data_IF_424090666610
#
_entry.id   IF_424090666610
#
_cell.length_a   1.000
_cell.length_b   1.000
_cell.length_c   1.000
_cell.angle_alpha   90.00
_cell.angle_beta   90.00
_cell.angle_gamma   90.00
#
_symmetry.space_group_name_H-M   'P 1'
#
loop_
_entity.id
_entity.type
_entity.pdbx_description
1 polymer ?
#
# COMPACT_ATOMS: atom_id res chain seq x y z
N UNK A 1 9.94 10.16 3.84
CA UNK A 1 8.14 10.02 4.45
C UNK A 1 8.12 8.42 4.17
N UNK A 2 7.71 7.81 5.29
CA UNK A 2 7.42 6.78 5.10
C UNK A 2 5.78 6.99 5.25
N UNK A 3 4.98 5.91 4.81
CA UNK A 3 3.72 5.59 4.86
C UNK A 3 3.45 3.96 5.22
N UNK A 4 2.89 3.86 6.18
CA UNK A 4 2.39 2.31 6.38
C UNK A 4 1.11 1.89 5.52
N UNK A 5 1.40 0.87 4.76
CA UNK A 5 0.78 0.37 3.77
C UNK A 5 0.51 -1.04 4.78
N UNK A 6 -1.11 -1.44 4.44
CA UNK A 6 -1.83 -2.74 4.65
C UNK A 6 -1.75 -3.36 3.35
N UNK A 7 -1.53 -4.78 2.95
CA UNK A 7 -1.77 -5.21 1.60
C UNK A 7 -2.23 -6.90 1.67
N UNK A 8 -2.71 -7.11 0.73
CA UNK A 8 -3.05 -8.56 1.03
C UNK A 8 -3.58 -9.36 -0.17
N UNK A 9 -3.14 -10.52 -0.74
CA UNK A 9 -3.44 -11.17 -2.16
C UNK A 9 -5.02 -10.79 -2.21
N UNK A 10 -5.15 -10.61 -3.67
CA UNK A 10 -7.09 -10.68 -3.70
C UNK A 10 -7.38 -12.23 -3.65
N UNK A 11 -8.45 -11.74 -2.68
CA UNK A 11 -9.03 -13.38 -2.03
C UNK A 11 -8.75 -13.85 -0.83
N UNK A 12 -7.46 -13.50 -0.37
CA UNK A 12 -6.67 -13.76 0.74
C UNK A 12 -7.53 -13.23 2.04
N UNK A 13 -7.55 -13.60 3.05
CA UNK A 13 -8.37 -13.15 4.27
C UNK A 13 -6.91 -12.13 5.44
N UNK A 14 -5.84 -12.60 5.02
CA UNK A 14 -4.56 -11.89 5.84
C UNK A 14 -4.13 -10.62 5.60
N UNK A 15 -4.08 -9.44 6.18
CA UNK A 15 -3.52 -8.58 5.83
C UNK A 15 -2.26 -8.19 6.09
N UNK A 16 -1.36 -7.94 5.79
CA UNK A 16 0.26 -7.71 5.90
C UNK A 16 0.33 -6.42 5.76
N UNK A 17 1.79 -6.20 7.09
CA UNK A 17 1.99 -4.26 6.78
C UNK A 17 3.75 -4.57 6.04
N UNK A 18 3.40 -3.25 5.31
CA UNK A 18 4.56 -3.20 4.78
C UNK A 18 4.79 -1.97 4.41
N UNK A 19 5.75 -1.02 4.43
CA UNK A 19 6.10 0.47 4.42
C UNK A 19 7.02 0.82 2.82
N UNK A 20 6.75 2.37 2.63
CA UNK A 20 6.82 2.96 1.40
C UNK A 20 7.19 4.28 1.54
N UNK A 21 8.32 4.60 1.11
CA UNK A 21 8.64 6.11 0.62
C UNK A 21 8.54 6.44 -0.41
N UNK A 22 8.05 5.60 -1.90
CA UNK A 22 8.23 6.21 -3.12
C UNK A 22 6.62 5.47 -3.48
N UNK A 23 5.43 6.54 -3.47
CA UNK A 23 4.60 5.65 -4.01
C UNK A 23 3.88 7.12 -5.22
N UNK A 24 3.74 6.48 -6.55
CA UNK A 24 3.30 7.70 -7.42
C UNK A 24 1.81 7.05 -7.40
N UNK A 25 0.87 8.01 -8.79
CA UNK A 25 -0.29 7.46 -9.15
C UNK A 25 -0.41 6.52 -9.85
N UNK A 26 0.75 5.40 -10.61
CA UNK A 26 0.91 4.10 -11.16
C UNK A 26 1.84 3.06 -10.63
N UNK A 27 2.44 3.19 -9.57
CA UNK A 27 2.90 2.22 -8.60
C UNK A 27 3.67 3.00 -7.62
N UNK A 28 3.59 1.83 -6.66
CA UNK A 28 4.07 1.75 -5.28
C UNK A 28 5.33 0.96 -4.93
N UNK A 29 6.43 1.12 -4.13
CA UNK A 29 7.39 0.53 -4.42
C UNK A 29 7.28 -0.05 -1.98
N UNK A 30 6.75 -1.13 -2.12
CA UNK A 30 7.01 -1.60 -0.34
C UNK A 30 8.06 -2.75 0.27
N UNK A 31 8.02 -2.28 1.23
CA UNK A 31 9.18 -3.13 2.07
C UNK A 31 8.66 -3.39 3.39
N UNK A 32 8.86 -4.47 3.51
CA UNK A 32 7.98 -5.17 4.76
C UNK A 32 8.69 -6.41 5.26
N UNK A 33 8.13 -7.29 5.87
CA UNK A 33 8.97 -9.00 6.39
C UNK A 33 8.78 -10.11 5.17
N UNK A 34 8.12 -9.48 4.01
CA UNK A 34 8.34 -10.47 2.96
C UNK A 34 7.89 -9.64 1.59
N UNK A 35 8.00 -11.12 0.55
CA UNK A 35 7.66 -10.46 -0.81
C UNK A 35 6.73 -10.95 -1.47
N UNK A 36 5.64 -10.64 -2.29
CA UNK A 36 4.85 -11.18 -2.85
C UNK A 36 5.09 -11.58 -4.25
N UNK A 37 5.23 -12.86 -4.34
CA UNK A 37 5.06 -13.19 -6.31
C UNK A 37 4.89 -12.71 -7.00
N UNK A 38 5.99 -12.67 -8.17
CA UNK A 38 5.22 -11.90 -9.32
C UNK A 38 3.78 -11.97 -10.03
N UNK A 39 3.21 -10.82 -10.64
CA UNK A 39 1.97 -10.65 -10.94
C UNK A 39 0.99 -11.47 -10.19
N UNK A 40 1.21 -11.61 -8.60
CA UNK A 40 0.17 -11.56 -7.94
C UNK A 40 -0.69 -10.36 -7.28
N UNK A 41 -1.90 -10.22 -7.77
CA UNK A 41 -3.10 -9.55 -7.95
C UNK A 41 -3.04 -8.78 -6.22
N UNK A 42 -3.07 -7.66 -5.81
CA UNK A 42 -3.42 -7.40 -4.08
C UNK A 42 -4.29 -6.22 -3.99
N UNK A 43 -4.60 -6.08 -3.05
CA UNK A 43 -5.32 -5.00 -2.66
C UNK A 43 -4.67 -4.28 -1.67
N UNK A 44 -4.39 -2.90 -1.53
CA UNK A 44 -3.87 -1.94 -0.46
C UNK A 44 -4.47 -1.11 -0.06
N UNK A 45 -4.18 -0.89 1.31
CA UNK A 45 -4.63 0.10 2.05
C UNK A 45 -3.64 1.11 2.38
N UNK A 46 -3.36 2.23 2.21
CA UNK A 46 -2.45 3.28 2.56
C UNK A 46 -3.44 4.43 3.18
N UNK A 47 -2.63 4.33 4.67
CA UNK A 47 -3.16 5.17 5.44
C UNK A 47 -2.82 6.49 5.48
N UNK A 48 -3.61 7.99 4.62
CA UNK A 48 -2.76 9.10 4.73
C UNK A 48 -3.56 10.00 6.06
N UNK A 49 -2.63 9.31 7.26
CA UNK A 49 -2.53 10.10 8.48
C UNK A 49 -1.73 11.96 7.76
N UNK A 50 -2.67 12.95 8.72
CA UNK A 50 -2.40 14.19 8.70
C UNK A 50 -1.67 14.42 10.22
N UNK A 51 -0.82 15.10 10.20
CA UNK A 51 -0.05 15.57 11.31
C UNK A 51 -0.63 16.75 11.68
N UNK A 52 -1.91 17.09 11.24
CA UNK A 52 -2.13 18.44 12.20
C UNK A 52 -3.72 17.80 12.70
N UNK A 53 -4.27 18.68 14.01
CA UNK A 53 -5.23 17.85 14.32
C UNK A 53 -6.69 18.19 13.67
N UNK A 54 -6.66 19.05 13.12
CA UNK A 54 -7.60 19.37 12.30
C UNK A 54 -7.74 18.72 10.96
N UNK A 55 -6.84 18.34 10.50
CA UNK A 55 -6.96 17.79 9.19
C UNK A 55 -7.01 15.73 9.24
N UNK A 56 -7.64 15.81 8.29
CA UNK A 56 -8.98 14.89 8.19
C UNK A 56 -8.14 14.16 7.46
N UNK A 57 -7.72 12.90 7.74
CA UNK A 57 -6.85 11.35 7.25
C UNK A 57 -7.81 10.65 6.40
N UNK A 58 -6.56 10.16 6.18
CA UNK A 58 -7.63 9.25 4.64
C UNK A 58 -7.47 7.77 4.30
N UNK A 59 -7.99 7.07 3.77
CA UNK A 59 -7.46 6.10 3.25
C UNK A 59 -7.55 5.83 1.67
N UNK A 60 -6.22 5.47 1.42
CA UNK A 60 -6.32 5.00 -0.15
C UNK A 60 -6.40 3.96 -0.33
N UNK A 61 -7.54 3.93 -1.05
CA UNK A 61 -7.59 1.33 -1.05
C UNK A 61 -7.21 1.61 -2.57
N UNK A 62 -6.43 0.96 -2.89
CA UNK A 62 -5.85 0.48 -4.47
C UNK A 62 -5.95 -0.97 -4.89
N UNK A 63 -5.82 -1.21 -5.83
CA UNK A 63 -5.90 -2.70 -6.47
C UNK A 63 -4.76 -2.74 -7.39
N UNK A 64 -3.94 -3.68 -7.69
CA UNK A 64 -2.63 -3.63 -8.23
C UNK A 64 -1.88 -5.24 -8.37
N UNK A 65 -0.44 -5.04 -8.81
CA UNK A 65 -0.35 -6.60 -9.49
C UNK A 65 1.19 -6.56 -8.80
N UNK A 66 1.93 -7.31 -8.38
CA UNK A 66 3.28 -7.34 -8.52
C UNK A 66 4.10 -7.39 -9.80
N UNK A 67 4.56 -6.38 -9.91
CA UNK A 67 5.46 -6.65 -11.75
C UNK A 67 6.93 -6.75 -11.33
N UNK A 68 7.29 -6.27 -9.69
CA UNK A 68 9.16 -6.80 -9.98
C UNK A 68 9.25 -6.66 -8.31
N UNK A 69 10.41 -7.87 -8.06
CA UNK A 69 11.09 -8.30 -6.95
C UNK A 69 12.26 -7.12 -7.17
N UNK A 70 12.29 -6.71 -5.75
CA UNK A 70 13.50 -5.83 -5.36
C UNK A 70 14.48 -6.27 -4.47
N UNK A 71 15.56 -6.56 -4.90
CA UNK A 71 16.87 -7.62 -3.74
C UNK A 71 17.80 -6.83 -3.75
N UNK A 72 18.25 -7.20 -2.38
CA UNK A 72 19.77 -6.95 -1.62
C UNK A 72 20.77 -7.35 -2.62
N UNK A 73 22.06 -6.68 -2.41
CA UNK A 73 23.02 -7.06 -3.28
C UNK A 73 23.55 -8.49 -2.87
N UNK A 74 23.16 -9.22 -1.56
CA UNK A 74 23.11 -10.94 -1.64
C UNK A 74 22.49 -11.69 -1.90
N UNK A 75 21.19 -10.94 -2.50
CA UNK A 75 20.30 -12.01 -3.13
C UNK A 75 19.42 -12.19 -2.73
N UNK A 76 18.98 -11.91 -1.27
CA UNK A 76 17.65 -11.41 -0.20
C UNK A 76 16.98 -10.84 -0.75
N UNK A 77 15.37 -11.07 -0.31
CA UNK A 77 14.47 -10.14 -1.17
C UNK A 77 14.49 -9.11 -0.06
N UNK A 78 14.41 -7.65 -0.78
CA UNK A 78 14.07 -6.62 0.42
C UNK A 78 12.27 -6.10 0.06
N UNK A 79 12.03 -6.30 -1.13
CA UNK A 79 10.78 -5.39 -1.14
C UNK A 79 10.45 -5.73 -2.53
N UNK A 80 9.06 -5.01 -3.13
CA UNK A 80 8.42 -5.40 -4.00
C UNK A 80 7.93 -4.37 -4.81
N UNK A 81 7.43 -4.21 -6.31
CA UNK A 81 6.88 -3.29 -6.69
C UNK A 81 5.64 -3.66 -7.22
N UNK A 82 4.59 -2.52 -6.73
CA UNK A 82 3.15 -3.28 -7.46
C UNK A 82 2.84 -1.97 -8.53
N UNK A 83 2.39 -2.38 -9.66
CA UNK A 83 1.69 -1.22 -10.55
C UNK A 83 0.08 -1.54 -10.04
N UNK A 84 -0.33 0.03 -10.17
CA UNK A 84 -1.56 0.32 -9.70
C UNK A 84 -2.38 0.08 -10.60
N UNK A 85 -3.20 -0.27 -10.71
CA UNK A 85 -4.73 -0.49 -11.47
C UNK A 85 -5.47 0.43 -11.02
N UNK A 86 -5.90 0.39 -10.49
CA UNK A 86 -7.18 1.16 -9.57
C UNK A 86 -7.22 1.69 -8.78
N UNK A 87 -7.35 3.06 -7.83
CA UNK A 87 -7.39 3.39 -6.61
C UNK A 87 -8.69 4.22 -6.39
N UNK A 88 -8.95 4.19 -5.39
CA UNK A 88 -10.23 5.22 -4.44
C UNK A 88 -9.89 5.79 -3.02
N UNK A 89 -9.74 6.96 -3.14
CA UNK A 89 -9.71 7.71 -1.75
C UNK A 89 -11.11 7.92 -0.96
N UNK A 90 -10.72 7.51 0.48
CA UNK A 90 -11.87 7.22 1.27
C UNK A 90 -11.59 7.74 2.46
N UNK A 91 -12.09 9.42 2.63
CA UNK A 91 -11.84 10.02 3.65
C UNK A 91 -12.28 9.49 5.03
N UNK A 92 -11.89 9.77 6.06
CA UNK A 92 -11.90 9.33 7.31
C UNK A 92 -12.84 10.28 8.08
N UNK A 93 -13.47 11.27 7.72
CA UNK A 93 -14.29 12.02 8.83
C UNK A 93 -15.71 11.62 8.01
N UNK A 94 -16.34 11.67 8.98
CA UNK A 94 -17.83 11.37 8.85
C UNK A 94 -18.67 12.81 9.11
N UNK A 95 -19.35 13.11 7.88
CA UNK A 95 -20.42 13.86 8.09
C UNK A 95 -21.51 13.94 9.00
N UNK A 96 -21.55 15.04 9.96
CA UNK A 96 -22.74 14.72 10.76
C UNK A 96 -24.05 14.70 10.26
N UNK A 97 -24.50 13.93 10.59
CA UNK A 97 -26.09 13.36 10.12
C UNK A 97 -26.93 14.06 11.06
N UNK A 98 -27.47 15.35 10.19
CA UNK A 98 -28.45 15.81 10.79
C UNK A 98 -30.03 15.34 10.59
#
# INVERSE_FOLDING_TARGET
>A
LNLTVQYRAVGDDVWRQAKTGNISSTGVLLRGDGVMPLDTRLELRVALSANEPAARGGELSCVGRVVRLVGEPDGSPEGFAVAIDEYAFQPRFRLPVV
#
